data_IF_054636726229
#
_entry.id   IF_054636726229
#
_cell.length_a   1.000
_cell.length_b   1.000
_cell.length_c   1.000
_cell.angle_alpha   90.00
_cell.angle_beta   90.00
_cell.angle_gamma   90.00
#
_symmetry.space_group_name_H-M   'P 1'
#
loop_
_entity.id
_entity.type
_entity.pdbx_description
1 polymer ?
#
# COMPACT_ATOMS: atom_id res chain seq x y z
N UNK A 1 6.39 -10.21 0.32
CA UNK A 1 5.66 -11.62 0.68
C UNK A 1 6.01 -12.13 -0.72
N UNK A 2 6.67 -11.60 -1.99
CA UNK A 2 7.54 -12.35 -3.13
C UNK A 2 9.02 -11.64 -2.81
N UNK A 3 8.95 -10.54 -2.86
CA UNK A 3 10.38 -9.62 -2.23
C UNK A 3 10.36 -8.64 -1.94
N UNK A 4 10.78 -8.38 -0.60
CA UNK A 4 10.87 -7.41 0.40
C UNK A 4 10.94 -6.44 -0.85
N UNK A 5 10.69 -5.11 -0.20
CA UNK A 5 10.67 -3.48 -1.42
C UNK A 5 10.74 -2.44 0.03
N UNK A 6 11.25 -1.67 -0.24
CA UNK A 6 11.63 -0.07 0.06
C UNK A 6 9.95 0.48 0.39
N UNK A 7 8.95 0.02 0.46
CA UNK A 7 7.60 0.74 -0.12
C UNK A 7 6.94 0.45 1.48
N UNK A 8 5.37 1.07 1.75
CA UNK A 8 5.13 0.91 2.98
C UNK A 8 3.98 -0.57 2.44
N UNK A 9 3.63 -1.07 3.71
CA UNK A 9 2.18 -2.36 3.55
C UNK A 9 1.17 -2.12 3.60
N UNK A 10 0.63 -1.67 2.11
CA UNK A 10 -0.61 -1.07 2.08
C UNK A 10 -1.56 -1.61 2.35
N UNK A 11 -1.88 -2.91 1.99
CA UNK A 11 -2.91 -3.77 1.54
C UNK A 11 -3.50 -3.15 0.18
N UNK A 12 -5.07 -3.64 0.01
CA UNK A 12 -5.44 -2.78 -1.03
C UNK A 12 -6.39 -1.22 -1.06
N UNK A 13 -6.10 -1.13 -0.04
CA UNK A 13 -7.33 -0.32 0.52
C UNK A 13 -6.54 1.23 0.52
N UNK A 14 -5.37 1.37 0.41
CA UNK A 14 -4.78 2.66 -0.29
C UNK A 14 -5.46 3.34 -1.32
N UNK A 15 -6.42 3.19 -1.33
CA UNK A 15 -7.29 4.18 -2.24
C UNK A 15 -8.62 4.95 -1.64
N UNK A 16 -9.19 5.93 -2.34
CA UNK A 16 -10.46 6.82 -1.60
C UNK A 16 -10.75 7.77 -2.71
N UNK A 17 -11.95 7.82 -2.66
CA UNK A 17 -12.81 8.95 -3.62
C UNK A 17 -13.46 9.54 -2.50
N UNK A 18 -13.65 11.40 -3.13
CA UNK A 18 -14.03 12.56 -2.43
C UNK A 18 -15.04 13.24 -3.62
N UNK A 19 -15.56 14.03 -3.14
CA UNK A 19 -15.63 15.45 -3.91
C UNK A 19 -14.79 16.43 -3.53
N UNK A 20 -14.15 17.04 -3.89
CA UNK A 20 -13.51 18.27 -3.70
C UNK A 20 -13.92 19.52 -4.48
N UNK A 21 -14.03 20.38 -3.58
CA UNK A 21 -14.60 22.01 -3.71
C UNK A 21 -12.85 22.54 -3.70
N UNK A 22 -12.55 23.49 -5.34
CA UNK A 22 -11.49 23.86 -5.07
C UNK A 22 -11.52 25.31 -6.31
N UNK A 23 -10.07 25.70 -6.96
CA UNK A 23 -9.79 26.49 -8.03
C UNK A 23 -9.17 26.14 -9.32
N UNK A 24 -9.92 26.06 -10.20
CA UNK A 24 -8.39 25.44 -11.19
C UNK A 24 -7.31 25.74 -11.38
N UNK A 25 -6.26 24.97 -11.39
CA UNK A 25 -4.90 25.51 -11.58
C UNK A 25 -4.71 26.45 -12.29
N UNK A 26 -5.30 26.01 -13.62
CA UNK A 26 -5.21 26.84 -14.68
C UNK A 26 -5.79 28.74 -14.94
N UNK A 27 -6.58 28.47 -13.93
CA UNK A 27 -7.29 29.93 -13.61
C UNK A 27 -6.54 30.74 -13.16
N UNK A 28 -5.45 30.23 -12.23
CA UNK A 28 -4.30 30.55 -10.76
C UNK A 28 -3.59 31.26 -11.77
N UNK A 29 -2.79 30.49 -12.67
CA UNK A 29 -1.57 30.42 -13.71
C UNK A 29 -2.06 31.72 -14.56
N UNK A 30 -3.55 31.57 -15.37
CA UNK A 30 -3.62 32.49 -15.92
C UNK A 30 -3.50 34.40 -15.44
N UNK A 31 -4.44 34.17 -14.45
CA UNK A 31 -3.93 35.42 -13.19
C UNK A 31 -3.09 35.89 -13.24
N UNK A 32 -1.63 34.87 -12.79
CA UNK A 32 -0.45 35.20 -12.65
C UNK A 32 0.16 35.73 -13.81
N UNK A 33 -0.53 35.93 -15.10
CA UNK A 33 -0.08 35.96 -16.03
C UNK A 33 0.73 35.01 -17.32
N UNK A 34 0.65 33.80 -16.80
CA UNK A 34 1.04 32.64 -17.68
C UNK A 34 0.46 32.23 -18.75
N UNK A 35 0.75 31.79 -19.64
CA UNK A 35 0.53 32.04 -21.17
C UNK A 35 0.30 30.45 -21.70
N UNK A 36 -0.60 29.86 -21.93
CA UNK A 36 0.09 29.01 -22.94
C UNK A 36 0.53 29.11 -24.41
N UNK A 37 1.68 29.07 -24.50
CA UNK A 37 2.47 29.33 -25.67
C UNK A 37 2.95 27.42 -26.14
N UNK A 38 2.77 27.32 -27.27
CA UNK A 38 3.19 26.13 -27.78
C UNK A 38 4.86 26.54 -28.98
N UNK A 39 5.24 27.66 -28.68
CA UNK A 39 6.28 28.12 -28.90
C UNK A 39 7.61 28.04 -28.12
N UNK A 40 7.66 27.89 -27.39
CA UNK A 40 8.69 27.47 -26.29
C UNK A 40 10.02 26.03 -26.78
N UNK A 41 10.82 26.67 -26.90
CA UNK A 41 11.81 25.60 -27.68
C UNK A 41 12.14 24.34 -26.28
N UNK A 42 11.67 24.63 -25.10
CA UNK A 42 11.68 23.50 -24.23
C UNK A 42 10.43 23.33 -23.12
N UNK A 43 10.26 21.96 -22.89
CA UNK A 43 8.74 21.80 -22.20
C UNK A 43 9.07 22.90 -20.79
N UNK A 44 7.97 23.77 -20.32
CA UNK A 44 7.85 24.06 -18.70
C UNK A 44 7.36 23.65 -18.12
N UNK A 45 7.43 23.70 -16.80
CA UNK A 45 6.41 22.40 -15.95
C UNK A 45 6.04 23.62 -14.73
N UNK A 46 4.97 23.15 -14.27
CA UNK A 46 4.55 23.73 -12.71
C UNK A 46 5.40 22.94 -12.00
N UNK A 47 6.13 23.50 -10.79
CA UNK A 47 6.49 22.96 -9.62
C UNK A 47 5.84 23.53 -8.18
N UNK A 48 5.58 22.24 -7.47
CA UNK A 48 4.57 22.61 -6.24
C UNK A 48 5.59 22.13 -5.20
N UNK A 49 5.43 23.38 -4.28
CA UNK A 49 6.22 22.52 -2.77
C UNK A 49 5.09 22.79 -1.53
N UNK A 50 5.15 22.14 -0.68
CA UNK A 50 4.59 21.80 0.23
C UNK A 50 5.63 22.35 1.60
N UNK A 51 4.68 22.40 2.93
CA UNK A 51 5.39 23.19 3.97
C UNK A 51 5.87 22.15 4.74
N UNK A 52 5.85 20.86 4.99
CA UNK A 52 6.20 19.68 5.42
C UNK A 52 7.59 19.21 5.06
N UNK A 53 8.46 19.31 6.15
CA UNK A 53 10.10 19.20 6.34
C UNK A 53 9.55 17.66 6.47
N UNK A 54 10.42 17.09 5.57
CA UNK A 54 11.33 15.55 5.35
C UNK A 54 12.41 15.54 5.64
N UNK A 55 12.88 13.98 5.79
CA UNK A 55 14.34 14.10 5.90
C UNK A 55 15.45 14.61 5.42
N UNK A 56 14.71 14.45 3.56
CA UNK A 56 15.21 14.76 2.46
C UNK A 56 14.83 16.06 2.19
N UNK A 57 14.18 17.24 2.62
CA UNK A 57 13.86 18.43 2.72
C UNK A 57 12.58 18.48 2.48
N UNK A 58 11.93 19.49 2.12
CA UNK A 58 11.25 20.27 1.82
C UNK A 58 10.12 18.84 0.51
N UNK A 59 8.33 18.41 0.95
CA UNK A 59 8.20 17.93 -0.40
C UNK A 59 8.01 18.63 -1.57
N UNK A 60 7.98 17.77 -2.25
CA UNK A 60 7.63 18.66 -3.68
C UNK A 60 7.80 17.86 -4.82
N UNK A 61 7.11 18.68 -6.22
CA UNK A 61 7.12 18.11 -7.10
C UNK A 61 6.49 18.80 -8.47
N UNK A 62 6.38 18.37 -9.89
CA UNK A 62 6.13 18.90 -10.96
C UNK A 62 5.40 18.31 -11.48
N UNK A 63 4.40 18.97 -12.68
CA UNK A 63 4.14 18.67 -13.89
C UNK A 63 3.90 19.64 -14.90
N UNK A 64 3.92 18.85 -16.11
CA UNK A 64 4.23 19.87 -17.56
C UNK A 64 2.95 21.38 -17.69
N UNK A 65 3.66 22.01 -17.59
CA UNK A 65 2.70 23.50 -17.91
C UNK A 65 1.81 22.88 -19.23
N UNK A 66 1.82 22.30 -20.05
CA UNK A 66 0.79 21.91 -21.07
C UNK A 66 -0.45 21.12 -20.02
N UNK A 67 -0.01 20.15 -19.11
CA UNK A 67 -0.78 19.45 -18.14
C UNK A 67 -1.78 20.46 -17.28
N UNK A 68 -0.89 21.55 -16.55
CA UNK A 68 -1.33 22.37 -15.34
C UNK A 68 -2.84 23.01 -16.39
N UNK A 69 -2.68 23.36 -17.45
CA UNK A 69 -3.47 24.24 -18.14
C UNK A 69 -4.61 23.77 -19.11
N UNK A 70 -4.28 22.13 -18.85
CA UNK A 70 -5.21 21.78 -20.05
C UNK A 70 -6.67 21.24 -18.88
N UNK A 71 -8.19 21.97 -19.76
CA UNK A 71 -9.32 21.89 -19.15
C UNK A 71 -9.96 20.72 -18.97
N UNK A 72 -9.48 19.72 -19.58
CA UNK A 72 -9.76 18.31 -19.67
C UNK A 72 -9.25 17.60 -18.40
N UNK A 73 -8.02 17.97 -17.64
CA UNK A 73 -7.26 17.72 -16.87
C UNK A 73 -8.24 17.64 -15.48
N UNK A 74 -8.74 18.92 -14.73
CA UNK A 74 -9.82 19.20 -14.08
C UNK A 74 -8.51 19.59 -12.85
N UNK A 75 -7.36 20.00 -13.41
CA UNK A 75 -6.50 20.12 -11.76
C UNK A 75 -6.25 21.45 -11.28
N UNK A 76 -6.68 21.04 -10.09
CA UNK A 76 -7.04 22.14 -8.99
C UNK A 76 -6.72 22.52 -7.66
N UNK A 77 -6.48 23.79 -7.30
CA UNK A 77 -6.39 23.81 -5.51
C UNK A 77 -7.55 23.98 -4.84
N UNK A 78 -7.33 22.52 -3.72
CA UNK A 78 -8.65 22.21 -3.34
C UNK A 78 -8.45 23.00 -1.68
N UNK A 79 -9.85 23.56 -1.50
CA UNK A 79 -9.50 23.71 -0.11
C UNK A 79 -10.78 23.43 0.95
N UNK A 80 -11.85 22.53 0.32
CA UNK A 80 -12.87 22.28 0.88
C UNK A 80 -12.97 20.04 0.53
N UNK A 81 -13.33 19.33 1.18
CA UNK A 81 -13.62 17.97 0.64
C UNK A 81 -14.63 17.35 1.69
N UNK A 82 -15.77 17.15 0.34
CA UNK A 82 -17.23 16.38 0.95
C UNK A 82 -17.78 17.29 1.74
N UNK A 83 -17.64 18.65 1.32
CA UNK A 83 -18.31 19.74 1.83
C UNK A 83 -18.49 20.73 3.08
N UNK A 84 -16.86 20.08 3.50
CA UNK A 84 -15.54 20.56 4.79
C UNK A 84 -14.74 20.89 4.20
N UNK A 85 -14.13 22.02 4.88
CA UNK A 85 -12.42 22.72 5.01
C UNK A 85 -11.76 21.13 5.51
N UNK A 86 -10.62 21.31 4.73
CA UNK A 86 -9.64 20.27 4.78
C UNK A 86 -9.13 20.10 6.36
N UNK A 87 -9.14 18.86 6.97
CA UNK A 87 -8.21 18.64 8.00
C UNK A 87 -6.73 18.77 8.03
N UNK A 88 -6.53 18.63 8.61
CA UNK A 88 -4.19 18.78 8.75
C UNK A 88 -4.28 17.73 7.72
N UNK A 89 -4.47 16.40 8.18
CA UNK A 89 -4.32 15.16 7.09
C UNK A 89 -4.37 15.49 6.12
N UNK A 90 -5.69 15.91 4.98
CA UNK A 90 -5.82 16.35 4.29
C UNK A 90 -5.44 17.25 3.39
N UNK A 91 -4.08 18.41 4.09
CA UNK A 91 -3.53 19.20 3.45
C UNK A 91 -4.34 20.62 3.51
N UNK A 92 -4.95 20.77 5.04
CA UNK A 92 -5.09 22.33 5.28
C UNK A 92 -4.04 23.29 5.16
N UNK A 93 -4.10 24.93 4.57
CA UNK A 93 -5.57 25.07 4.10
C UNK A 93 -5.98 24.66 3.05
N UNK A 94 -4.66 24.23 1.93
CA UNK A 94 -4.94 24.31 0.58
C UNK A 94 -3.78 23.26 -0.07
N UNK A 95 -4.35 22.10 -0.56
CA UNK A 95 -3.78 21.25 -1.28
C UNK A 95 -3.88 20.95 -2.72
N UNK A 96 -2.65 20.81 -3.74
CA UNK A 96 -2.93 19.91 -5.11
C UNK A 96 -4.25 18.79 -5.01
N UNK A 97 -5.19 18.81 -5.91
CA UNK A 97 -5.64 18.05 -6.42
C UNK A 97 -5.52 17.51 -8.09
N UNK A 98 -5.03 16.30 -8.48
CA UNK A 98 -4.74 16.43 -10.27
C UNK A 98 -5.38 14.98 -10.42
N UNK A 99 -6.62 15.05 -10.84
CA UNK A 99 -7.34 13.81 -11.36
C UNK A 99 -6.65 12.56 -12.14
N UNK A 100 -6.98 11.34 -12.10
CA UNK A 100 -6.23 10.32 -12.43
C UNK A 100 -5.07 10.10 -12.65
N UNK A 101 -4.04 10.72 -11.94
CA UNK A 101 -2.60 10.57 -11.40
C UNK A 101 -2.22 9.87 -10.31
N UNK A 102 -1.17 9.82 -9.82
CA UNK A 102 -0.95 9.45 -8.48
C UNK A 102 -1.00 10.31 -7.10
N UNK A 103 -1.37 9.69 -5.90
CA UNK A 103 -1.33 10.51 -4.94
C UNK A 103 0.11 11.41 -4.59
N UNK A 104 1.17 10.42 -5.07
CA UNK A 104 2.76 11.71 -5.14
C UNK A 104 2.79 12.65 -5.74
N UNK A 105 2.19 13.25 -6.16
CA UNK A 105 1.71 14.62 -7.29
C UNK A 105 0.77 15.32 -6.76
N UNK A 106 -0.33 15.05 -5.65
CA UNK A 106 -0.83 15.58 -5.20
C UNK A 106 -0.57 16.17 -3.58
N UNK A 107 0.35 17.37 -3.99
CA UNK A 107 1.37 18.14 -3.02
C UNK A 107 -0.04 18.66 -1.86
N UNK A 108 0.03 18.28 -0.42
CA UNK A 108 -0.65 18.83 0.55
C UNK A 108 0.33 19.70 0.89
N UNK A 109 -0.65 21.23 2.09
CA UNK A 109 -0.15 22.03 2.79
C UNK A 109 0.36 22.80 2.01
N UNK A 110 0.11 23.21 0.73
CA UNK A 110 0.45 23.84 -0.16
C UNK A 110 1.23 25.42 -0.28
N UNK A 111 2.64 25.23 -0.40
CA UNK A 111 2.83 26.67 -0.21
C UNK A 111 3.68 27.75 -1.06
N UNK A 112 4.28 26.79 -2.28
CA UNK A 112 4.97 27.51 -3.33
C UNK A 112 4.37 27.03 -4.51
N UNK A 113 4.09 27.66 -5.72
CA UNK A 113 3.87 27.53 -6.93
C UNK A 113 4.66 27.94 -7.51
N UNK A 114 5.66 27.66 -8.96
CA UNK A 114 6.53 28.28 -9.52
C UNK A 114 6.44 27.27 -11.24
N UNK A 115 6.60 28.41 -11.77
CA UNK A 115 6.66 27.72 -13.59
C UNK A 115 8.03 28.04 -13.34
N UNK A 116 8.43 27.02 -14.58
CA UNK A 116 10.19 26.85 -14.57
C UNK A 116 10.36 25.65 -15.93
N UNK A 117 11.35 26.40 -16.70
CA UNK A 117 11.98 25.69 -17.72
C UNK A 117 12.36 23.98 -17.41
N UNK A 118 12.26 23.49 -16.06
CA UNK A 118 13.00 22.06 -15.58
C UNK A 118 11.99 21.61 -14.97
N UNK A 119 11.83 20.51 -14.45
CA UNK A 119 11.04 19.62 -13.40
C UNK A 119 11.44 20.00 -11.84
N UNK A 120 10.63 19.81 -10.95
CA UNK A 120 11.09 19.83 -9.95
C UNK A 120 12.45 19.30 -8.79
N UNK A 121 13.39 20.46 -8.40
CA UNK A 121 14.57 19.65 -7.83
C UNK A 121 14.59 19.03 -6.34
N UNK A 122 12.87 18.75 -5.97
CA UNK A 122 12.85 18.06 -4.78
C UNK A 122 13.29 16.65 -4.61
N UNK A 123 14.02 16.12 -4.06
CA UNK A 123 14.62 14.57 -3.79
C UNK A 123 13.46 13.98 -3.68
N UNK A 124 12.10 14.10 -3.12
CA UNK A 124 10.72 13.14 -3.28
C UNK A 124 10.63 13.19 -5.22
N UNK A 125 10.44 14.02 -5.65
CA UNK A 125 10.41 14.25 -7.02
C UNK A 125 10.89 12.94 -8.04
N UNK A 126 12.54 12.37 -7.71
CA UNK A 126 13.58 11.43 -8.17
C UNK A 126 13.32 10.30 -7.31
N UNK A 127 13.15 10.27 -6.42
CA UNK A 127 13.32 8.94 -5.50
C UNK A 127 12.52 8.67 -4.88
N UNK A 128 11.36 8.94 -4.93
CA UNK A 128 10.34 8.38 -4.71
C UNK A 128 9.07 7.94 -6.32
N UNK A 129 7.96 7.35 -6.06
CA UNK A 129 6.79 7.35 -6.52
C UNK A 129 7.23 6.67 -8.47
N UNK A 130 8.10 5.96 -8.39
CA UNK A 130 8.38 5.22 -9.59
C UNK A 130 8.29 3.77 -9.46
N UNK A 131 8.35 3.37 -11.01
CA UNK A 131 8.56 1.82 -11.39
C UNK A 131 9.64 1.31 -12.14
N UNK A 132 10.91 1.14 -11.13
CA UNK A 132 12.38 0.74 -11.67
C UNK A 132 11.37 -1.17 -12.11
N UNK A 133 12.72 -1.35 -13.39
CA UNK A 133 12.56 -2.66 -13.14
C UNK A 133 12.85 -3.64 -12.42
N UNK A 134 11.99 -4.72 -12.49
CA UNK A 134 12.60 -6.06 -11.29
C UNK A 134 14.12 -6.10 -10.71
N UNK A 135 14.68 -6.00 -12.07
CA UNK A 135 16.51 -6.31 -11.55
C UNK A 135 16.79 -5.31 -11.16
N UNK A 136 16.71 -4.44 -10.71
CA UNK A 136 16.91 -2.63 -10.31
C UNK A 136 16.36 -2.55 -8.89
N UNK A 137 17.62 -3.43 -7.90
CA UNK A 137 17.57 -2.85 -6.52
C UNK A 137 18.41 -1.28 -6.07
N UNK A 138 18.20 -1.26 -4.89
CA UNK A 138 18.68 0.22 -3.91
C UNK A 138 20.42 0.30 -4.10
N UNK A 139 20.99 -0.67 -4.44
CA UNK A 139 22.65 -0.06 -4.69
C UNK A 139 22.33 0.19 -6.05
N UNK A 140 22.00 -0.51 -6.81
CA UNK A 140 21.78 -0.51 -8.46
C UNK A 140 21.51 1.05 -8.57
N UNK A 141 20.23 1.37 -8.09
CA UNK A 141 19.49 2.33 -8.74
C UNK A 141 20.06 3.45 -8.22
N UNK A 142 20.86 3.62 -6.82
CA UNK A 142 22.08 4.44 -6.62
C UNK A 142 22.87 4.96 -7.78
N UNK A 143 23.89 3.69 -8.05
CA UNK A 143 25.24 3.84 -8.58
C UNK A 143 24.27 3.72 -10.21
N UNK A 144 23.81 3.09 -10.80
CA UNK A 144 23.35 3.89 -12.44
C UNK A 144 22.63 4.76 -12.63
N UNK A 145 22.05 5.79 -11.10
CA UNK A 145 21.42 6.89 -11.64
C UNK A 145 20.00 6.37 -11.91
N UNK A 146 19.20 5.03 -11.84
CA UNK A 146 17.97 4.93 -12.42
C UNK A 146 17.09 5.85 -11.88
N UNK A 147 16.96 6.76 -10.49
CA UNK A 147 16.12 7.54 -10.02
C UNK A 147 15.86 8.75 -11.07
N UNK A 148 16.91 9.41 -12.28
CA UNK A 148 16.78 10.26 -12.89
C UNK A 148 16.42 9.72 -14.48
N UNK A 149 16.28 8.59 -14.70
CA UNK A 149 15.55 8.43 -15.85
C UNK A 149 14.17 8.71 -16.06
N UNK A 150 13.60 9.72 -16.70
CA UNK A 150 12.44 10.05 -17.07
C UNK A 150 11.40 9.24 -17.26
N UNK A 151 11.49 8.08 -18.25
CA UNK A 151 10.26 7.14 -18.37
C UNK A 151 9.64 6.16 -17.01
N UNK A 152 10.31 6.27 -15.93
CA UNK A 152 9.99 5.18 -15.00
C UNK A 152 9.25 6.28 -13.50
N UNK A 153 8.95 7.53 -14.08
CA UNK A 153 8.30 8.35 -13.03
C UNK A 153 6.81 7.95 -13.15
N UNK A 154 5.80 7.55 -12.18
CA UNK A 154 4.36 8.02 -12.55
C UNK A 154 3.85 9.06 -12.50
N UNK A 155 2.81 8.76 -13.15
CA UNK A 155 1.97 9.81 -13.35
C UNK A 155 0.37 9.14 -13.21
N UNK A 156 0.31 9.30 -14.56
CA UNK A 156 -1.14 7.87 -14.89
C UNK A 156 -1.64 6.90 -13.48
N UNK A 157 -2.04 6.75 -13.37
CA UNK A 157 -2.63 5.17 -12.50
C UNK A 157 -2.64 4.39 -13.62
N UNK A 158 -2.30 3.01 -13.53
CA UNK A 158 -2.55 1.71 -14.21
C UNK A 158 -4.13 1.36 -13.88
N UNK A 159 -4.70 0.69 -14.84
CA UNK A 159 -5.74 -0.57 -14.55
C UNK A 159 -5.58 -0.69 -13.06
N UNK A 160 -6.73 -1.15 -11.70
CA UNK A 160 -6.51 -1.91 -11.32
C UNK A 160 -8.28 -2.47 -10.65
N UNK A 161 -8.29 -3.77 -9.64
CA UNK A 161 -9.10 -3.86 -9.59
C UNK A 161 -9.14 -4.87 -7.87
N UNK A 162 -9.65 -4.82 -7.00
CA UNK A 162 -9.55 -5.80 -5.75
C UNK A 162 -11.17 -6.07 -5.22
N UNK A 163 -11.48 -7.46 -4.99
CA UNK A 163 -12.12 -7.90 -4.22
C UNK A 163 -12.66 -7.13 -3.05
N UNK A 164 -13.67 -6.93 -2.38
CA UNK A 164 -14.37 -6.80 -1.03
C UNK A 164 -14.98 -7.40 -0.28
N UNK A 165 -15.94 -8.11 -0.86
CA UNK A 165 -16.93 -9.41 -0.68
C UNK A 165 -16.41 -10.41 -1.62
N UNK A 166 -16.01 -11.81 -0.78
CA UNK A 166 -16.05 -11.65 0.62
C UNK A 166 -14.70 -11.67 1.47
N UNK A 167 -15.47 -11.03 2.45
CA UNK A 167 -14.19 -10.51 3.75
C UNK A 167 -13.15 -11.39 3.57
N UNK A 168 -12.30 -11.26 4.44
CA UNK A 168 -10.79 -12.13 4.94
C UNK A 168 -11.53 -12.50 6.01
N UNK A 169 -11.04 -13.85 6.10
CA UNK A 169 -11.84 -14.94 7.32
C UNK A 169 -13.12 -14.70 7.39
N UNK A 170 -14.14 -14.18 6.35
CA UNK A 170 -15.65 -14.74 6.01
C UNK A 170 -15.79 -16.37 5.84
N UNK A 171 -16.95 -16.71 6.44
CA UNK A 171 -17.30 -18.27 5.90
C UNK A 171 -18.59 -18.44 5.84
N UNK A 172 -18.99 -19.52 5.08
CA UNK A 172 -20.26 -19.40 4.74
C UNK A 172 -20.44 -21.08 5.08
N UNK A 173 -21.29 -21.23 5.54
CA UNK A 173 -21.75 -23.21 6.18
C UNK A 173 -22.00 -23.69 4.98
N UNK A 174 -21.82 -24.95 4.86
CA UNK A 174 -22.14 -25.74 3.60
C UNK A 174 -24.13 -26.12 3.72
N UNK A 175 -24.37 -26.09 5.61
CA UNK A 175 -25.60 -26.06 5.45
C UNK A 175 -26.25 -25.07 5.00
N UNK A 176 -25.60 -23.68 4.69
CA UNK A 176 -26.65 -22.54 4.54
C UNK A 176 -27.03 -22.76 2.76
N UNK A 177 -26.20 -23.70 1.74
CA UNK A 177 -26.65 -23.93 0.97
C UNK A 177 -28.08 -24.37 0.42
N UNK A 178 -28.37 -23.74 -0.28
CA UNK A 178 -29.75 -24.41 -1.32
C UNK A 178 -29.77 -24.10 -2.63
N UNK A 179 -30.72 -24.79 -3.38
CA UNK A 179 -30.55 -24.50 -4.75
C UNK A 179 -30.76 -23.48 -5.03
N UNK A 180 -31.55 -22.12 -4.38
CA UNK A 180 -31.48 -20.68 -4.37
C UNK A 180 -30.93 -19.88 -3.74
N UNK A 181 -29.50 -20.42 -3.25
CA UNK A 181 -28.97 -19.60 -2.32
C UNK A 181 -27.56 -19.02 -3.75
N UNK A 182 -27.73 -17.69 -3.67
CA UNK A 182 -26.36 -17.15 -4.14
C UNK A 182 -25.69 -16.24 -2.77
N UNK A 183 -24.63 -15.77 -3.63
CA UNK A 183 -23.47 -14.92 -3.02
C UNK A 183 -23.39 -13.51 -3.70
N UNK A 184 -22.95 -12.33 -3.53
CA UNK A 184 -22.63 -11.10 -4.00
C UNK A 184 -21.55 -10.89 -3.62
N UNK A 185 -20.93 -11.33 -5.08
CA UNK A 185 -19.28 -11.07 -5.08
C UNK A 185 -19.14 -9.29 -4.80
N UNK A 186 -17.73 -8.49 -4.25
CA UNK A 186 -17.88 -7.12 -4.66
C UNK A 186 -16.97 -6.55 -4.28
N UNK A 187 -16.62 -5.46 -5.43
CA UNK A 187 -15.15 -4.85 -5.21
C UNK A 187 -15.09 -3.61 -5.61
N UNK A 188 -14.36 -3.29 -6.26
CA UNK A 188 -13.92 -1.95 -6.64
C UNK A 188 -12.91 -2.06 -7.93
N UNK A 189 -13.04 -0.89 -8.80
CA UNK A 189 -11.86 -1.00 -9.88
C UNK A 189 -12.25 0.23 -10.27
N UNK A 190 -10.39 0.53 -10.92
CA UNK A 190 -9.90 2.10 -11.04
C UNK A 190 -9.45 2.06 -12.36
N UNK A 191 -8.99 3.43 -13.13
CA UNK A 191 -7.71 3.25 -13.77
C UNK A 191 -7.49 4.82 -14.30
N UNK A 192 -6.37 5.46 -14.08
CA UNK A 192 -6.13 6.47 -14.56
C UNK A 192 -5.82 7.62 -15.95
N UNK A 193 -5.81 8.64 -15.72
CA UNK A 193 -5.94 9.24 -17.10
C UNK A 193 -6.99 9.69 -17.34
N UNK A 194 -8.26 9.45 -16.64
CA UNK A 194 -9.60 9.69 -16.81
C UNK A 194 -10.50 8.43 -18.00
N UNK A 195 -9.21 7.42 -17.92
CA UNK A 195 -9.74 6.21 -18.34
C UNK A 195 -11.21 5.80 -17.89
N UNK A 196 -12.15 5.53 -18.88
CA UNK A 196 -13.39 4.79 -17.90
C UNK A 196 -13.30 3.11 -17.65
N UNK A 197 -13.41 3.22 -16.53
CA UNK A 197 -13.61 1.00 -16.81
C UNK A 197 -14.95 0.44 -17.02
N UNK A 198 -14.34 -0.25 -18.23
CA UNK A 198 -15.61 -0.97 -19.26
C UNK A 198 -16.49 -2.12 -18.80
N UNK A 199 -15.21 -2.73 -18.26
CA UNK A 199 -15.59 -4.21 -17.91
C UNK A 199 -15.35 -4.19 -16.27
N UNK A 200 -15.40 -5.70 -15.61
CA UNK A 200 -14.82 -6.18 -14.38
C UNK A 200 -15.23 -7.84 -14.69
N UNK A 201 -14.51 -8.54 -14.48
CA UNK A 201 -14.28 -9.84 -15.18
C UNK A 201 -14.04 -10.61 -13.91
N UNK A 202 -14.34 -11.57 -13.56
CA UNK A 202 -14.42 -12.83 -11.89
C UNK A 202 -14.16 -14.47 -12.69
N UNK A 203 -13.29 -14.71 -12.64
CA UNK A 203 -12.75 -16.39 -12.00
C UNK A 203 -13.01 -16.93 -11.65
N UNK A 204 -13.71 -18.05 -11.25
CA UNK A 204 -13.91 -19.40 -10.08
C UNK A 204 -13.37 -20.48 -10.58
N UNK A 205 -12.21 -20.73 -12.07
CA UNK A 205 -11.48 -21.57 -12.35
C UNK A 205 -10.34 -21.87 -12.99
N UNK A 206 -9.89 -20.53 -12.25
CA UNK A 206 -8.62 -20.72 -12.82
C UNK A 206 -8.02 -20.01 -13.62
N UNK A 207 -9.09 -19.50 -14.28
CA UNK A 207 -9.10 -17.97 -15.69
C UNK A 207 -9.51 -18.79 -16.88
N UNK A 208 -9.87 -19.89 -16.66
CA UNK A 208 -10.56 -21.25 -17.84
C UNK A 208 -11.81 -20.06 -18.64
N UNK A 209 -12.88 -19.86 -17.72
CA UNK A 209 -14.16 -19.04 -17.84
C UNK A 209 -13.77 -17.53 -17.10
N UNK A 210 -14.49 -16.80 -17.70
CA UNK A 210 -14.82 -15.22 -17.06
C UNK A 210 -15.99 -15.17 -17.15
N UNK A 211 -16.63 -14.39 -15.58
CA UNK A 211 -17.75 -14.05 -15.42
C UNK A 211 -17.86 -12.26 -15.69
N UNK A 212 -19.20 -11.96 -16.73
CA UNK A 212 -18.66 -10.12 -16.32
C UNK A 212 -19.89 -9.90 -15.04
N UNK A 213 -19.43 -8.69 -14.73
CA UNK A 213 -20.10 -8.23 -12.92
C UNK A 213 -21.06 -6.90 -14.03
N UNK A 214 -21.59 -6.62 -12.92
CA UNK A 214 -22.39 -5.39 -13.44
C UNK A 214 -21.37 -3.87 -12.36
N UNK A 215 -21.22 -3.21 -13.11
CA UNK A 215 -20.81 -2.01 -12.94
C UNK A 215 -21.57 -0.83 -12.48
N UNK A 216 -21.38 -0.36 -11.49
CA UNK A 216 -21.99 0.87 -10.96
C UNK A 216 -21.84 2.12 -11.96
N UNK A 217 -22.50 2.67 -12.09
CA UNK A 217 -22.65 4.11 -13.49
C UNK A 217 -22.07 5.28 -12.20
N UNK A 218 -20.87 5.95 -13.36
CA UNK A 218 -20.24 7.05 -12.96
C UNK A 218 -20.07 7.75 -13.99
N UNK A 219 -20.30 9.32 -12.70
CA UNK A 219 -20.97 10.35 -13.97
C UNK A 219 -19.37 10.73 -14.60
N UNK A 220 -19.44 11.24 -16.03
CA UNK A 220 -18.27 11.63 -16.88
C UNK A 220 -18.79 12.61 -16.70
N UNK A 221 -16.96 13.72 -16.57
CA UNK A 221 -17.12 15.02 -16.99
C UNK A 221 -15.62 15.14 -17.78
N UNK A 222 -16.77 15.89 -19.21
CA UNK A 222 -15.71 16.12 -20.04
C UNK A 222 -15.13 14.32 -20.93
N UNK A 223 -16.24 13.73 -20.80
CA UNK A 223 -15.41 12.28 -21.09
C UNK A 223 -14.65 11.91 -20.63
N UNK A 224 -14.40 12.03 -19.21
CA UNK A 224 -13.57 11.74 -18.40
C UNK A 224 -14.27 10.76 -17.18
N UNK A 225 -13.90 9.46 -16.47
CA UNK A 225 -14.45 8.69 -15.49
C UNK A 225 -13.10 9.35 -14.07
N UNK A 226 -13.04 10.33 -13.44
CA UNK A 226 -11.98 10.57 -12.36
C UNK A 226 -12.01 9.09 -10.97
N UNK A 227 -13.64 8.85 -10.70
CA UNK A 227 -13.54 8.09 -9.60
C UNK A 227 -13.69 6.58 -10.01
N UNK A 228 -13.17 5.86 -8.76
CA UNK A 228 -13.43 4.54 -9.37
C UNK A 228 -14.97 3.73 -9.52
N UNK A 229 -15.07 2.84 -9.80
CA UNK A 229 -16.59 2.29 -9.88
C UNK A 229 -16.40 0.54 -9.16
N UNK A 230 -17.59 0.76 -8.59
CA UNK A 230 -17.82 -0.60 -7.61
C UNK A 230 -18.51 -1.38 -8.74
N UNK A 231 -17.97 -2.91 -8.53
CA UNK A 231 -18.74 -4.08 -8.93
C UNK A 231 -19.35 -4.98 -8.81
N UNK A 232 -20.43 -5.43 -8.95
CA UNK A 232 -20.97 -6.80 -7.96
C UNK A 232 -21.26 -7.90 -9.14
N UNK A 233 -21.14 -9.19 -8.52
CA UNK A 233 -21.74 -10.56 -9.43
C UNK A 233 -22.21 -11.58 -8.31
N UNK A 234 -23.86 -11.61 -8.52
CA UNK A 234 -24.16 -12.90 -8.09
C UNK A 234 -23.56 -13.94 -8.53
N UNK A 235 -23.49 -14.98 -7.59
CA UNK A 235 -23.14 -16.01 -7.82
C UNK A 235 -23.83 -17.31 -7.22
N UNK A 236 -24.31 -18.69 -7.55
CA UNK A 236 -25.01 -19.67 -6.63
C UNK A 236 -23.51 -20.13 -5.93
N UNK A 237 -24.24 -19.95 -5.13
CA UNK A 237 -23.03 -20.83 -3.55
C UNK A 237 -22.13 -22.05 -4.11
N UNK A 238 -23.37 -22.58 -4.66
CA UNK A 238 -22.63 -23.72 -4.96
C UNK A 238 -21.55 -24.26 -5.35
N UNK A 239 -21.25 -22.93 -6.81
CA UNK A 239 -20.15 -22.87 -7.62
C UNK A 239 -18.89 -22.97 -6.69
N UNK A 240 -18.64 -21.99 -5.38
CA UNK A 240 -17.66 -22.00 -4.72
C UNK A 240 -17.04 -23.68 -4.66
N UNK A 241 -18.18 -24.69 -4.32
CA UNK A 241 -17.81 -25.75 -3.79
C UNK A 241 -16.34 -26.57 -4.29
N UNK A 242 -16.26 -25.88 -5.74
CA UNK A 242 -15.03 -26.57 -6.81
C UNK A 242 -14.04 -25.91 -7.41
N UNK A 243 -14.34 -24.55 -6.33
CA UNK A 243 -13.36 -23.46 -6.81
C UNK A 243 -11.97 -23.35 -5.19
N UNK A 244 -10.86 -23.02 -5.89
CA UNK A 244 -9.52 -22.73 -4.84
C UNK A 244 -9.45 -21.57 -4.99
N UNK A 245 -9.81 -20.60 -6.05
CA UNK A 245 -9.72 -19.20 -5.46
C UNK A 245 -11.00 -18.74 -6.11
N UNK A 246 -11.06 -17.52 -6.17
CA UNK A 246 -11.75 -16.04 -7.04
C UNK A 246 -10.56 -15.32 -7.27
N UNK A 247 -10.59 -14.90 -8.79
CA UNK A 247 -9.47 -13.72 -9.22
C UNK A 247 -10.53 -12.55 -10.04
N UNK A 248 -10.20 -11.75 -9.86
CA UNK A 248 -10.94 -10.51 -10.67
C UNK A 248 -9.67 -9.78 -11.64
N UNK A 249 -10.25 -9.25 -12.36
CA UNK A 249 -9.70 -8.00 -13.43
C UNK A 249 -10.50 -6.89 -14.13
N UNK A 250 -9.76 -5.84 -13.80
CA UNK A 250 -10.40 -4.76 -14.85
C UNK A 250 -9.87 -4.60 -16.34
N UNK A 251 -10.93 -4.07 -17.01
CA UNK A 251 -10.27 -3.64 -18.55
C UNK A 251 -10.59 -2.06 -18.63
N UNK A 252 -10.08 -1.11 -19.19
CA UNK A 252 -10.30 0.11 -19.21
C UNK A 252 -11.16 0.29 -20.71
N UNK A 253 -11.11 1.72 -21.14
CA UNK A 253 -11.80 2.55 -22.61
C UNK A 253 -10.78 2.18 -23.14
N UNK A 254 -9.44 2.15 -23.28
CA UNK A 254 -8.22 2.19 -23.94
C UNK A 254 -7.98 0.26 -24.53
N UNK A 255 -8.78 -0.71 -23.96
CA UNK A 255 -8.41 -1.95 -23.55
C UNK A 255 -7.08 -2.46 -22.66
N UNK A 256 -6.85 -1.61 -22.06
CA UNK A 256 -5.28 -1.86 -21.30
C UNK A 256 -6.37 -3.10 -20.14
N UNK A 257 -5.61 -3.72 -19.50
CA UNK A 257 -6.11 -4.75 -18.75
C UNK A 257 -4.88 -5.34 -17.50
N UNK A 258 -5.46 -6.08 -16.72
CA UNK A 258 -4.45 -6.32 -15.44
C UNK A 258 -3.36 -7.53 -16.27
N UNK A 259 -2.30 -7.59 -15.24
CA UNK A 259 -1.41 -9.00 -15.66
C UNK A 259 -2.38 -9.64 -14.69
N UNK A 260 -1.97 -11.11 -15.04
CA UNK A 260 -2.30 -12.45 -14.03
C UNK A 260 -0.95 -12.71 -13.10
N UNK A 261 0.15 -12.37 -13.43
CA UNK A 261 1.17 -12.38 -12.07
C UNK A 261 1.87 -11.44 -11.54
N UNK A 262 2.08 -11.08 -10.75
CA UNK A 262 2.96 -9.80 -10.02
C UNK A 262 3.85 -9.35 -10.35
N UNK A 263 3.85 -8.20 -11.44
CA UNK A 263 5.39 -7.77 -11.54
C UNK A 263 5.90 -7.05 -10.51
N UNK A 264 7.26 -7.51 -9.92
CA UNK A 264 7.83 -6.96 -8.79
C UNK A 264 8.99 -5.83 -9.17
N UNK A 265 8.81 -4.14 -8.40
CA UNK A 265 9.73 -3.48 -8.39
C UNK A 265 10.04 -3.25 -6.62
N UNK A 266 11.35 -2.46 -6.88
CA UNK A 266 11.93 -1.82 -5.88
C UNK A 266 10.90 -1.44 -4.69
N UNK A 267 10.29 -0.43 -5.23
CA UNK A 267 9.11 0.32 -4.93
C UNK A 267 7.61 -0.05 -4.29
N UNK A 268 7.18 -1.27 -4.84
CA UNK A 268 5.85 -1.72 -4.57
C UNK A 268 5.44 -1.46 -5.36
N UNK A 269 5.45 -0.14 -6.28
CA UNK A 269 4.65 0.47 -6.10
C UNK A 269 3.56 -0.30 -7.58
N UNK A 270 2.52 0.14 -7.61
CA UNK A 270 1.62 0.01 -8.92
C UNK A 270 1.48 -1.36 -9.37
N UNK A 271 1.61 -2.32 -8.14
CA UNK A 271 0.78 -3.65 -8.23
C UNK A 271 -0.17 -3.73 -8.47
N UNK A 272 -0.80 -4.15 -10.14
CA UNK A 272 -1.88 -4.32 -10.48
C UNK A 272 -2.23 -5.58 -10.83
N UNK A 273 -1.49 -6.59 -10.54
CA UNK A 273 -2.08 -8.40 -10.93
C UNK A 273 -3.31 -8.81 -10.40
N UNK A 274 -3.95 -9.18 -11.15
CA UNK A 274 -5.05 -10.43 -10.65
C UNK A 274 -5.14 -10.15 -9.41
N UNK A 275 -6.35 -9.66 -8.39
CA UNK A 275 -6.62 -9.79 -7.44
C UNK A 275 -6.92 -11.18 -6.89
N UNK A 276 -6.71 -11.93 -6.10
CA UNK A 276 -6.67 -13.55 -5.70
C UNK A 276 -7.27 -13.63 -4.22
N UNK A 277 -8.39 -14.00 -4.16
CA UNK A 277 -9.05 -14.34 -3.10
C UNK A 277 -8.73 -15.60 -2.85
N UNK A 278 -8.71 -16.89 -1.49
CA UNK A 278 -8.62 -18.08 -1.63
C UNK A 278 -9.43 -18.98 -1.32
N UNK A 279 -10.58 -19.66 -1.31
CA UNK A 279 -11.18 -20.83 -0.96
C UNK A 279 -10.34 -21.63 0.62
N UNK A 280 -11.35 -22.43 0.96
CA UNK A 280 -10.60 -23.12 2.27
C UNK A 280 -11.57 -23.94 2.68
N UNK A 281 -11.66 -25.21 2.43
CA UNK A 281 -12.72 -25.51 3.33
C UNK A 281 -11.85 -26.08 4.79
N UNK A 282 -12.88 -25.55 5.77
CA UNK A 282 -12.40 -26.15 6.66
C UNK A 282 -13.31 -26.65 7.56
N UNK A 283 -13.34 -27.18 8.93
CA UNK A 283 -14.26 -27.40 10.33
C UNK A 283 -14.17 -26.05 11.16
N UNK A 284 -15.34 -25.66 11.46
CA UNK A 284 -15.11 -24.50 12.31
C UNK A 284 -16.52 -25.22 12.97
N UNK A 285 -15.93 -25.59 14.34
CA UNK A 285 -16.57 -26.10 15.51
C UNK A 285 -17.39 -27.84 15.15
N UNK A 286 -18.85 -27.96 14.82
CA UNK A 286 -18.85 -29.03 14.26
C UNK A 286 -19.51 -28.78 12.92
N UNK A 287 -19.58 -27.97 12.52
CA UNK A 287 -19.92 -27.37 10.90
C UNK A 287 -19.01 -27.62 10.18
N UNK A 288 -18.82 -27.91 8.79
CA UNK A 288 -17.82 -27.96 7.51
C UNK A 288 -17.98 -26.56 6.68
N UNK A 289 -17.14 -25.63 6.56
CA UNK A 289 -17.33 -24.13 5.88
C UNK A 289 -17.00 -24.50 4.89
N UNK A 290 -17.16 -23.40 4.13
CA UNK A 290 -16.08 -22.55 3.51
C UNK A 290 -15.48 -21.17 3.99
N UNK A 291 -14.06 -20.75 4.00
CA UNK A 291 -13.57 -19.93 4.86
C UNK A 291 -12.61 -18.96 3.46
N UNK A 292 -12.72 -17.80 3.28
CA UNK A 292 -12.07 -17.17 2.81
C UNK A 292 -11.05 -16.03 2.86
N UNK A 293 -10.12 -16.15 2.11
CA UNK A 293 -8.52 -15.23 2.62
C UNK A 293 -8.31 -14.75 1.51
N UNK A 294 -7.89 -13.10 2.05
CA UNK A 294 -7.61 -12.08 1.09
C UNK A 294 -6.01 -12.48 0.95
N UNK A 295 -5.10 -11.60 0.24
CA UNK A 295 -3.83 -12.27 -0.18
C UNK A 295 -2.55 -11.62 0.52
N UNK A 296 -3.37 -10.30 1.77
CA UNK A 296 -2.28 -9.63 2.74
C UNK A 296 -3.57 -9.39 3.47
N UNK A 297 -3.27 -8.76 4.85
CA UNK A 297 -3.55 -8.04 5.67
C UNK A 297 -3.16 -6.85 5.66
N UNK A 298 -4.02 -4.73 5.55
CA UNK A 298 -2.96 -4.01 5.90
C UNK A 298 -2.22 -3.54 6.81
N UNK A 299 -1.00 -3.56 6.38
CA UNK A 299 0.00 -2.59 7.52
C UNK A 299 0.68 -4.03 7.48
N UNK A 300 1.79 -4.27 8.82
CA UNK A 300 1.95 -5.59 9.40
C UNK A 300 0.58 -6.17 10.51
N UNK A 301 0.23 -6.40 9.95
CA UNK A 301 -1.30 -7.05 10.67
C UNK A 301 -0.76 -8.13 10.09
N UNK A 302 -0.93 -10.17 11.17
CA UNK A 302 -0.32 -10.90 10.27
C UNK A 302 -1.79 -11.28 9.31
N UNK A 303 -1.79 -12.85 8.51
CA UNK A 303 -2.99 -13.00 7.88
C UNK A 303 -2.96 -12.96 6.50
N UNK A 304 -3.20 -13.49 5.63
CA UNK A 304 -3.45 -13.93 4.15
C UNK A 304 -2.44 -15.09 3.84
N UNK A 305 -2.94 -15.58 2.30
CA UNK A 305 -2.47 -16.65 1.98
C UNK A 305 -1.37 -16.40 1.23
N UNK A 306 -0.57 -15.11 1.01
CA UNK A 306 0.96 -14.70 0.91
C UNK A 306 1.28 -15.21 1.70
N UNK A 307 1.07 -14.57 3.18
CA UNK A 307 1.85 -14.33 4.61
C UNK A 307 2.27 -16.17 4.69
N UNK A 308 0.99 -17.18 4.84
CA UNK A 308 1.17 -18.39 5.01
C UNK A 308 1.63 -19.25 4.19
N UNK A 309 1.98 -19.14 3.13
CA UNK A 309 2.71 -19.61 2.15
C UNK A 309 3.81 -19.65 2.08
N UNK A 310 4.62 -18.14 2.05
CA UNK A 310 6.10 -17.98 2.45
C UNK A 310 6.60 -18.39 3.41
N UNK A 311 5.65 -18.05 4.67
CA UNK A 311 6.23 -18.87 5.82
C UNK A 311 6.12 -20.36 5.64
N UNK A 312 5.38 -21.26 5.08
CA UNK A 312 5.59 -22.66 4.75
C UNK A 312 6.90 -23.01 3.71
N UNK A 313 6.80 -21.95 2.68
CA UNK A 313 8.50 -22.41 1.95
C UNK A 313 9.69 -22.11 3.17
N UNK A 314 9.81 -20.93 3.71
CA UNK A 314 10.79 -20.67 4.66
C UNK A 314 11.04 -22.08 5.62
N UNK A 315 9.85 -22.25 5.55
CA UNK A 315 10.06 -24.02 6.66
C UNK A 315 10.71 -25.16 6.18
N UNK A 316 10.15 -25.51 4.81
CA UNK A 316 10.62 -25.94 3.56
C UNK A 316 12.11 -25.88 3.12
N UNK A 317 12.31 -24.74 2.85
CA UNK A 317 13.70 -24.15 2.69
C UNK A 317 14.61 -24.19 3.65
N UNK A 318 14.46 -25.03 5.07
CA UNK A 318 14.96 -25.12 6.24
C UNK A 318 16.28 -26.32 6.02
N UNK A 319 17.63 -26.60 5.79
CA UNK A 319 18.09 -27.21 5.86
C UNK A 319 17.83 -28.83 6.85
N UNK A 320 17.47 -29.92 5.76
CA UNK A 320 17.42 -31.05 6.70
C UNK A 320 18.49 -31.66 7.45
N UNK A 321 19.35 -30.93 7.74
CA UNK A 321 20.78 -31.20 8.91
C UNK A 321 21.04 -30.16 9.41
N UNK A 322 20.64 -29.97 10.55
CA UNK A 322 21.30 -29.88 11.56
C UNK A 322 21.80 -30.95 12.55
N UNK A 323 22.63 -31.11 13.26
CA UNK A 323 22.97 -32.06 13.89
C UNK A 323 22.47 -32.17 15.11
N UNK A 324 21.90 -33.15 15.86
CA UNK A 324 21.75 -33.30 16.76
C UNK A 324 22.70 -33.60 17.56
N UNK A 325 23.55 -32.37 18.34
CA UNK A 325 24.26 -32.67 19.11
C UNK A 325 24.76 -31.23 19.63
N UNK A 326 23.20 -30.47 20.30
CA UNK A 326 24.32 -29.52 21.10
C UNK A 326 23.46 -29.65 22.44
N UNK A 327 24.39 -30.49 23.40
CA UNK A 327 23.97 -30.09 25.03
C UNK A 327 23.12 -29.00 25.72
N UNK A 328 22.07 -29.21 25.69
CA UNK A 328 21.24 -27.93 26.59
C UNK A 328 21.89 -27.51 27.70
N UNK A 329 22.69 -26.76 27.95
CA UNK A 329 23.54 -25.86 29.11
C UNK A 329 22.17 -25.09 29.25
N UNK A 330 21.17 -25.87 30.29
CA UNK A 330 20.58 -24.41 31.03
C UNK A 330 21.39 -23.60 31.78
N UNK A 331 21.25 -22.71 31.00
CA UNK A 331 21.89 -21.10 31.75
C UNK A 331 20.65 -20.32 32.13
N UNK A 332 19.90 -20.59 33.43
CA UNK A 332 19.05 -20.44 34.29
C UNK A 332 19.48 -18.86 34.11
N UNK A 333 18.90 -17.35 33.09
CA UNK A 333 19.16 -16.22 33.34
C UNK A 333 18.64 -15.79 34.76
N UNK A 334 18.63 -14.50 35.55
CA UNK A 334 17.84 -14.44 36.31
C UNK A 334 17.16 -12.59 35.97
N UNK A 335 16.76 -12.97 34.48
CA UNK A 335 16.62 -12.03 33.89
C UNK A 335 15.24 -11.36 34.03
N UNK A 336 14.40 -10.55 34.67
CA UNK A 336 13.04 -10.15 34.71
C UNK A 336 12.24 -11.10 32.58
N UNK A 337 11.57 -11.56 33.10
CA UNK A 337 10.19 -12.11 31.62
C UNK A 337 9.42 -11.38 31.89
N UNK A 338 8.52 -10.67 30.49
CA UNK A 338 7.85 -10.50 30.57
C UNK A 338 6.99 -11.22 29.38
N UNK A 339 5.28 -11.21 29.21
CA UNK A 339 4.51 -11.61 28.51
C UNK A 339 4.44 -10.67 27.26
N UNK A 340 3.77 -10.89 26.08
CA UNK A 340 3.05 -10.57 25.11
C UNK A 340 2.14 -9.65 25.44
N UNK A 341 1.56 -10.20 26.33
CA UNK A 341 0.49 -9.68 27.37
C UNK A 341 0.56 -7.91 27.88
N UNK A 342 2.22 -8.33 28.38
CA UNK A 342 2.24 -6.95 29.14
C UNK A 342 3.24 -6.43 27.94
N UNK A 343 3.54 -6.37 27.12
CA UNK A 343 4.76 -5.68 26.07
C UNK A 343 3.23 -4.69 25.59
N UNK A 344 2.12 -5.33 25.07
CA UNK A 344 1.52 -4.87 23.76
C UNK A 344 0.64 -3.40 25.13
N UNK A 345 1.35 -3.30 26.24
CA UNK A 345 0.20 -2.05 26.80
C UNK A 345 1.44 -1.03 26.96
N UNK A 346 2.76 -1.13 26.57
CA UNK A 346 3.68 -0.09 26.33
C UNK A 346 3.36 0.02 24.74
N UNK A 347 2.57 0.53 24.05
CA UNK A 347 2.54 1.06 23.38
C UNK A 347 2.59 2.76 22.74
N UNK A 348 2.83 3.84 23.38
CA UNK A 348 2.86 5.26 22.65
C UNK A 348 4.05 5.48 23.48
N UNK A 349 4.28 7.15 22.91
CA UNK A 349 5.27 8.06 22.80
C UNK A 349 6.00 7.91 24.20
N UNK A 350 5.27 8.29 25.79
CA UNK A 350 5.50 8.05 26.85
C UNK A 350 5.98 7.03 27.23
N UNK A 351 5.20 5.85 26.74
CA UNK A 351 5.55 4.47 27.27
C UNK A 351 5.78 3.37 26.30
N UNK A 352 7.09 2.81 25.48
CA UNK A 352 7.28 2.47 24.52
C UNK A 352 7.97 1.18 24.45
N UNK A 353 7.86 -0.26 24.88
CA UNK A 353 8.41 -1.28 24.85
C UNK A 353 8.48 -2.44 23.02
N UNK A 354 9.50 -2.59 23.09
CA UNK A 354 9.54 -3.13 21.83
C UNK A 354 10.66 -4.61 21.81
N UNK A 355 9.94 -5.57 21.22
CA UNK A 355 11.03 -7.13 21.32
C UNK A 355 11.77 -7.45 20.05
N UNK A 356 13.02 -7.99 20.08
CA UNK A 356 13.91 -7.72 19.45
C UNK A 356 15.12 -9.47 19.87
N UNK A 357 14.74 -10.28 19.15
CA UNK A 357 15.37 -11.56 19.62
C UNK A 357 14.73 -12.60 20.92
N UNK A 358 13.78 -11.93 21.02
CA UNK A 358 13.15 -12.74 22.25
C UNK A 358 13.55 -11.47 23.13
N UNK A 359 14.08 -10.66 22.95
CA UNK A 359 14.37 -9.61 24.59
C UNK A 359 13.45 -8.47 24.04
N UNK A 360 13.68 -7.96 25.55
CA UNK A 360 12.13 -6.74 25.31
C UNK A 360 12.98 -5.44 25.87
N UNK A 361 12.83 -4.24 25.31
CA UNK A 361 13.54 -3.01 25.51
C UNK A 361 12.54 -1.89 25.48
N UNK A 362 12.85 -1.35 26.62
CA UNK A 362 12.39 0.17 26.89
C UNK A 362 13.19 0.91 26.21
N UNK A 363 12.41 1.58 25.07
CA UNK A 363 12.84 2.20 24.17
C UNK A 363 12.67 4.43 24.59
N UNK A 364 11.30 3.91 25.40
CA UNK A 364 10.75 5.40 26.00
C UNK A 364 12.09 6.82 25.59
N UNK A 365 12.93 6.49 26.76
CA UNK A 365 13.65 7.72 26.33
C UNK A 365 14.35 7.56 25.38
N UNK A 366 14.84 6.72 24.54
CA UNK A 366 15.33 6.68 23.13
C UNK A 366 14.47 7.19 22.07
N UNK A 367 12.98 7.50 22.10
CA UNK A 367 11.94 7.83 20.71
C UNK A 367 13.01 9.89 20.28
N UNK A 368 13.21 10.38 21.43
CA UNK A 368 12.87 11.53 20.89
C UNK A 368 14.56 12.18 19.56
N UNK A 369 15.42 10.86 19.90
CA UNK A 369 16.78 10.43 19.74
C UNK A 369 17.12 9.78 18.51
N UNK A 370 15.65 9.09 18.38
CA UNK A 370 16.17 7.98 16.93
C UNK A 370 16.21 8.20 16.23
N UNK A 371 17.64 8.14 15.29
CA UNK A 371 17.73 8.23 13.92
C UNK A 371 16.88 8.63 12.68
N UNK A 372 15.84 7.44 12.83
CA UNK A 372 14.76 7.03 12.27
C UNK A 372 13.55 7.73 12.15
N UNK A 373 13.23 9.14 12.92
CA UNK A 373 12.32 9.33 14.15
C UNK A 373 11.68 8.71 14.67
N UNK A 374 10.85 9.47 14.97
CA UNK A 374 9.34 8.89 16.05
C UNK A 374 8.68 7.77 15.53
N UNK A 375 8.13 8.63 14.40
CA UNK A 375 6.84 7.66 13.91
C UNK A 375 7.57 6.40 13.57
N UNK A 376 8.68 6.31 13.39
CA UNK A 376 9.46 4.89 13.26
C UNK A 376 10.08 4.24 13.89
N UNK A 377 10.07 4.40 15.32
CA UNK A 377 9.92 3.17 16.23
C UNK A 377 8.58 2.96 16.43
N UNK A 378 7.77 4.25 16.89
CA UNK A 378 6.55 4.14 17.63
C UNK A 378 4.91 3.29 16.47
N UNK A 379 5.52 2.93 15.47
CA UNK A 379 5.02 2.04 14.80
C UNK A 379 5.16 0.54 15.05
N UNK A 380 6.06 -0.01 16.03
CA UNK A 380 6.61 -0.99 16.19
C UNK A 380 6.29 -1.53 17.83
N UNK A 381 5.55 -0.03 18.64
CA UNK A 381 5.07 0.39 19.99
C UNK A 381 4.51 -1.44 20.63
N UNK A 382 4.84 -2.03 21.26
CA UNK A 382 4.49 -3.17 21.94
C UNK A 382 4.52 -4.14 21.20
N UNK A 383 4.86 -4.03 19.90
CA UNK A 383 5.13 -5.54 18.99
C UNK A 383 6.80 -6.20 18.92
N UNK A 384 6.70 -7.05 18.53
CA UNK A 384 7.57 -7.90 17.59
C UNK A 384 8.33 -7.39 16.88
N UNK A 385 9.38 -6.88 16.41
CA UNK A 385 10.35 -6.18 16.02
C UNK A 385 11.54 -6.54 15.21
N UNK A 386 11.96 -7.85 15.91
CA UNK A 386 13.04 -8.71 15.43
C UNK A 386 13.65 -8.61 14.14
N UNK A 387 12.84 -8.68 13.10
CA UNK A 387 13.03 -8.64 11.66
C UNK A 387 12.86 -6.97 11.48
N UNK A 388 12.50 -5.78 11.64
CA UNK A 388 12.47 -4.72 11.21
C UNK A 388 14.09 -4.38 11.44
N UNK A 389 14.26 -4.14 12.65
CA UNK A 389 15.07 -3.69 13.73
C UNK A 389 16.40 -4.38 12.81
N UNK A 390 16.44 -5.96 12.76
CA UNK A 390 18.08 -6.23 12.56
C UNK A 390 18.16 -6.27 10.57
N UNK A 391 16.98 -5.75 9.90
CA UNK A 391 17.29 -5.60 8.46
C UNK A 391 17.69 -4.29 8.20
N UNK A 392 17.68 -3.09 8.79
CA UNK A 392 18.09 -1.26 8.90
C UNK A 392 18.89 -0.99 10.08
N UNK A 393 19.41 -1.78 10.81
CA UNK A 393 20.20 -0.99 11.89
C UNK A 393 22.08 -1.90 12.19
N UNK A 394 22.65 -0.68 11.77
CA UNK A 394 23.84 -1.67 11.72
C UNK A 394 24.27 -2.21 13.32
N UNK A 395 25.29 -2.90 13.03
CA UNK A 395 25.87 -3.50 14.66
C UNK A 395 26.31 -2.30 15.83
N UNK A 396 26.50 -1.16 15.21
CA UNK A 396 27.06 -0.39 15.97
C UNK A 396 25.37 0.26 17.05
N UNK A 397 24.52 0.27 16.22
CA UNK A 397 22.62 -0.06 16.74
C UNK A 397 22.53 -1.41 17.72
N UNK A 398 22.77 -2.20 16.93
CA UNK A 398 22.90 -3.58 18.05
C UNK A 398 22.89 -3.54 19.17
N UNK A 399 24.77 -2.80 19.84
CA UNK A 399 25.48 -2.47 20.58
C UNK A 399 24.73 -1.56 21.09
N UNK A 400 24.41 -0.38 20.98
CA UNK A 400 23.13 0.85 21.61
C UNK A 400 22.09 0.12 22.32
N UNK A 401 21.38 -0.34 21.47
CA UNK A 401 20.15 -1.31 21.83
C UNK A 401 20.37 -2.45 23.01
N UNK A 402 21.36 -2.65 23.63
CA UNK A 402 21.52 -3.51 25.10
C UNK A 402 21.41 -2.39 26.48
N UNK A 403 21.62 -1.21 26.18
CA UNK A 403 21.51 0.06 27.24
C UNK A 403 19.93 -0.20 27.64
N UNK A 404 19.05 -0.08 26.69
CA UNK A 404 17.49 -0.10 26.76
C UNK A 404 17.06 -1.96 27.43
N UNK A 405 17.73 -2.94 27.08
CA UNK A 405 17.22 -4.18 27.86
C UNK A 405 16.46 -3.82 29.18
N UNK A 406 15.37 -5.01 29.43
CA UNK A 406 14.48 -4.75 30.99
C UNK A 406 14.54 -5.86 31.04
N UNK A 407 14.57 -6.77 29.95
CA UNK A 407 14.31 -8.45 30.42
C UNK A 407 13.92 -9.69 29.09
N UNK A 408 13.58 -10.79 29.24
CA UNK A 408 14.00 -11.80 28.32
C UNK A 408 11.73 -11.87 28.05
N UNK A 409 11.60 -12.36 26.79
CA UNK A 409 10.21 -12.66 26.38
C UNK A 409 9.62 -14.22 26.86
N UNK A 410 8.27 -14.34 28.15
CA UNK A 410 7.93 -15.59 28.39
C UNK A 410 7.04 -15.73 27.26
N UNK A 411 7.77 -16.90 26.22
CA UNK A 411 6.96 -17.68 25.09
C UNK A 411 5.87 -18.93 25.42
N UNK A 412 6.16 -19.41 26.97
CA UNK A 412 5.55 -20.34 27.31
C UNK A 412 3.83 -20.18 27.34
N UNK A 413 2.93 -19.37 27.10
CA UNK A 413 1.67 -19.17 26.71
C UNK A 413 1.08 -18.94 25.52
N UNK A 414 2.29 -18.79 24.38
CA UNK A 414 1.91 -18.35 23.23
C UNK A 414 1.25 -19.86 22.48
N UNK A 415 -0.53 -19.42 22.00
CA UNK A 415 -1.23 -20.91 21.41
C UNK A 415 0.11 -21.47 20.31
N UNK A 416 -0.09 -22.96 20.62
CA UNK A 416 0.80 -23.60 20.20
C UNK A 416 -0.28 -23.62 18.69
N UNK A 417 0.09 -22.86 17.51
CA UNK A 417 -0.61 -23.32 16.52
C UNK A 417 -0.33 -24.29 15.41
#
# INVERSE_FOLDING_TARGET
MVKKTIGFNWGAAAVSTAIWKGVPLRYILQLAGVKNDDNYEKTRYVCFGGTDKLPNGYYGTSITLKWAMDEEKDVMLAYEINGKRLTPDHGYPIRMIIPGIIGGRMVKWLDKISVTNKESDSWYHFHDNRVLPPNVDAERANKENWWYIPNYIIYDLNVNSAIAAPAHDEVIPFSSFSSDSEYTLRGYAYSGGGRKITRVEVTLDDGKTWLLSDLFDLEERNGRTWCWTFWSLKIPTHSFVRSSEIRVRAWDCSQNTQPENLTWNLMGMMNNCHYRVKIHVITYGKDVVLRFEHPTQAGNNPGGWMVRQHELEQKQSAPANAPANASKSESSSKDPKYTMEQVKQHNNEKDCWIIIDKKVYDCTKFIPIHPGGTTAILINAGTDCSEEFNAIHSDKAKKRLATFYIGDLDDSKRPKL
#
